data_IF_667713940159
#
_entry.id   IF_667713940159
#
_cell.length_a   1.000
_cell.length_b   1.000
_cell.length_c   1.000
_cell.angle_alpha   90.00
_cell.angle_beta   90.00
_cell.angle_gamma   90.00
#
_symmetry.space_group_name_H-M   'P 1'
#
loop_
_entity.id
_entity.type
_entity.pdbx_description
1 polymer ?
#
# COMPACT_ATOMS: atom_id res chain seq x y z
N UNK A 1 19.18 -6.94 3.70
CA UNK A 1 17.83 -6.42 2.56
C UNK A 1 17.47 -5.12 3.29
N UNK A 2 17.33 -4.05 2.46
CA UNK A 2 16.50 -2.67 3.09
C UNK A 2 15.46 -2.92 2.66
N UNK A 3 14.24 -2.32 4.19
CA UNK A 3 12.81 -2.60 4.10
C UNK A 3 12.33 -1.05 2.75
N UNK A 4 12.66 -0.42 2.17
CA UNK A 4 12.82 0.56 1.12
C UNK A 4 13.70 1.19 1.00
N UNK A 5 13.49 2.05 -0.61
CA UNK A 5 14.60 2.98 -0.92
C UNK A 5 14.59 3.67 -0.22
N UNK A 6 14.12 4.55 0.65
CA UNK A 6 14.42 5.29 1.88
C UNK A 6 15.24 4.89 2.93
N UNK A 7 15.61 3.97 3.11
CA UNK A 7 16.31 2.88 4.13
C UNK A 7 17.34 3.19 3.73
N UNK A 8 17.64 3.02 2.29
CA UNK A 8 18.70 2.75 1.21
C UNK A 8 20.08 3.69 1.59
N UNK A 9 18.40 5.22 1.57
CA UNK A 9 19.60 6.48 1.12
C UNK A 9 19.74 7.03 2.25
N UNK A 10 19.29 6.68 3.38
CA UNK A 10 19.62 7.23 5.26
C UNK A 10 20.96 6.53 5.26
N UNK A 11 20.99 5.08 4.90
CA UNK A 11 22.47 4.12 5.17
C UNK A 11 23.14 4.65 3.96
N UNK A 12 23.23 4.99 3.14
CA UNK A 12 24.25 5.94 2.28
C UNK A 12 24.83 7.11 3.14
N UNK A 13 23.61 8.13 3.50
CA UNK A 13 24.08 9.18 4.25
C UNK A 13 24.84 8.90 5.22
N UNK A 14 24.26 8.03 6.23
CA UNK A 14 25.36 7.82 7.26
C UNK A 14 26.48 6.69 7.41
N UNK A 15 26.98 6.43 5.67
CA UNK A 15 28.11 5.80 5.48
C UNK A 15 28.99 6.96 5.16
N UNK A 16 28.47 8.18 4.30
CA UNK A 16 28.97 9.08 3.83
C UNK A 16 29.78 10.19 5.30
N UNK A 17 29.15 9.62 6.97
CA UNK A 17 29.65 10.64 7.86
C UNK A 17 28.60 11.55 8.18
N UNK A 18 27.41 11.87 7.06
CA UNK A 18 26.57 13.24 6.90
C UNK A 18 25.36 12.47 7.77
N UNK A 19 24.98 11.61 8.40
CA UNK A 19 23.95 11.45 9.33
C UNK A 19 23.63 12.78 10.22
N UNK A 20 24.42 13.50 11.15
CA UNK A 20 24.08 14.44 11.61
C UNK A 20 23.98 15.89 10.67
N UNK A 21 23.67 15.85 9.04
CA UNK A 21 23.17 16.59 8.43
C UNK A 21 22.01 16.36 8.28
N UNK A 22 21.39 15.38 8.52
CA UNK A 22 19.90 15.13 8.07
C UNK A 22 18.98 16.01 9.02
N UNK A 23 18.41 17.06 8.36
CA UNK A 23 17.43 18.12 9.08
C UNK A 23 16.10 17.65 8.90
N UNK A 24 14.96 18.24 9.72
CA UNK A 24 13.15 18.33 9.89
C UNK A 24 13.00 17.71 8.62
N UNK A 25 13.34 18.54 6.98
CA UNK A 25 12.62 18.28 6.13
C UNK A 25 13.27 16.21 5.60
N UNK A 26 14.27 16.67 5.71
CA UNK A 26 15.40 15.54 5.01
C UNK A 26 14.51 14.07 5.99
N UNK A 27 14.55 14.36 6.99
CA UNK A 27 14.03 13.18 8.19
C UNK A 27 12.40 12.92 7.82
N UNK A 28 11.62 13.55 7.51
CA UNK A 28 10.18 13.99 7.74
C UNK A 28 10.15 13.05 6.05
N UNK A 29 10.61 13.50 4.92
CA UNK A 29 10.67 12.42 3.68
C UNK A 29 10.74 11.21 3.64
N UNK A 30 12.39 10.73 4.20
CA UNK A 30 12.60 9.55 4.75
C UNK A 30 11.76 8.68 5.66
N UNK A 31 11.42 9.46 7.09
CA UNK A 31 10.44 8.54 7.78
C UNK A 31 9.34 8.51 6.67
N UNK A 32 8.27 9.13 5.92
CA UNK A 32 7.54 8.28 5.15
C UNK A 32 7.73 7.36 4.40
N UNK A 33 8.99 8.23 3.32
CA UNK A 33 9.01 6.44 2.50
C UNK A 33 9.04 5.51 3.16
N UNK A 34 9.70 5.03 4.29
CA UNK A 34 9.92 3.67 5.01
C UNK A 34 8.71 3.31 5.37
N UNK A 35 7.56 4.45 6.08
CA UNK A 35 6.67 3.94 6.35
C UNK A 35 5.55 3.34 5.63
N UNK A 36 5.52 4.07 4.38
CA UNK A 36 4.79 3.76 3.50
C UNK A 36 5.43 2.48 3.32
N UNK A 37 6.74 2.01 2.64
CA UNK A 37 6.81 1.28 1.73
C UNK A 37 7.33 -0.39 2.83
N UNK A 38 6.81 0.20 4.44
CA UNK A 38 7.00 -1.06 5.22
C UNK A 38 5.40 -1.61 5.98
N UNK A 39 4.20 -0.90 5.05
CA UNK A 39 2.87 -0.76 5.63
C UNK A 39 2.89 -0.56 6.77
N UNK A 40 3.49 0.56 6.94
CA UNK A 40 3.19 1.57 8.76
C UNK A 40 4.04 0.14 9.55
N UNK A 41 5.17 -0.07 8.95
CA UNK A 41 5.85 -1.08 9.82
C UNK A 41 5.80 -2.78 10.19
N UNK A 42 4.43 -3.06 9.52
CA UNK A 42 3.60 -4.36 9.38
C UNK A 42 4.05 -5.17 8.33
N UNK A 43 4.76 -4.71 7.80
CA UNK A 43 5.43 -5.93 6.76
C UNK A 43 6.77 -6.63 7.02
N UNK A 44 6.99 -7.93 6.59
CA UNK A 44 8.14 -8.68 6.76
C UNK A 44 9.19 -8.62 6.74
N UNK A 45 9.33 -7.41 5.97
CA UNK A 45 10.84 -6.37 5.43
C UNK A 45 11.03 -5.39 6.18
N UNK A 46 10.34 -5.20 7.34
CA UNK A 46 10.55 -4.31 8.72
C UNK A 46 11.60 -4.86 9.53
N UNK A 47 12.81 -4.47 9.69
CA UNK A 47 13.74 -4.96 10.45
C UNK A 47 13.86 -4.00 11.58
N UNK A 48 14.59 -4.72 12.92
CA UNK A 48 15.15 -3.58 14.16
C UNK A 48 15.67 -2.45 13.46
N UNK A 49 16.45 -2.98 12.70
CA UNK A 49 17.62 -1.40 12.08
C UNK A 49 16.59 -0.75 11.58
N UNK A 50 15.69 -0.64 10.63
CA UNK A 50 14.49 0.00 10.49
C UNK A 50 13.79 0.72 11.55
N UNK A 51 13.80 -0.21 12.36
CA UNK A 51 12.88 0.56 13.65
C UNK A 51 14.00 1.71 14.17
N UNK A 52 15.09 1.51 14.09
CA UNK A 52 16.37 2.30 14.89
C UNK A 52 16.11 3.36 13.64
N UNK A 53 16.75 3.34 12.77
CA UNK A 53 16.30 4.33 11.52
C UNK A 53 14.79 5.50 12.17
N UNK A 54 14.08 4.28 12.00
CA UNK A 54 12.66 5.49 11.89
C UNK A 54 12.83 6.43 13.39
N UNK A 55 13.18 5.72 14.95
CA UNK A 55 13.49 6.18 16.03
C UNK A 55 14.37 7.14 15.91
N UNK A 56 15.74 7.21 15.33
CA UNK A 56 16.20 8.68 14.75
C UNK A 56 15.92 9.75 13.88
N UNK A 57 15.14 9.44 13.02
CA UNK A 57 14.44 10.12 12.18
C UNK A 57 13.23 11.19 13.06
N UNK A 58 12.51 10.15 13.95
CA UNK A 58 12.12 10.97 14.71
C UNK A 58 12.65 12.50 15.82
N UNK A 59 13.56 11.58 16.15
CA UNK A 59 14.36 12.40 17.09
C UNK A 59 15.19 13.62 16.25
N UNK A 60 15.01 13.55 15.03
CA UNK A 60 15.57 14.84 14.06
C UNK A 60 14.15 15.58 13.87
N UNK A 61 13.09 15.28 14.32
CA UNK A 61 12.40 16.23 14.26
C UNK A 61 11.11 15.90 12.74
N UNK A 62 11.00 14.29 12.73
CA UNK A 62 9.77 13.63 11.92
C UNK A 62 8.90 13.80 12.70
N UNK A 63 7.64 14.26 12.62
CA UNK A 63 6.49 13.80 13.18
C UNK A 63 5.88 13.10 12.74
N UNK A 64 5.83 11.41 13.51
CA UNK A 64 5.07 10.28 13.28
C UNK A 64 3.56 10.25 13.19
N UNK A 65 3.30 11.38 14.18
CA UNK A 65 1.49 11.58 13.75
C UNK A 65 1.36 12.03 13.31
N UNK A 66 1.88 13.33 12.76
CA UNK A 66 0.85 14.25 11.46
C UNK A 66 1.49 13.70 9.83
N UNK A 67 2.48 12.71 10.00
CA UNK A 67 3.17 11.68 8.85
C UNK A 67 1.86 10.79 8.45
N UNK A 68 1.98 10.26 9.63
CA UNK A 68 0.38 8.90 9.34
C UNK A 68 -1.11 9.44 9.49
N UNK A 69 -0.96 11.03 9.84
CA UNK A 69 -2.38 11.30 9.42
C UNK A 69 -2.53 11.79 8.22
N UNK A 70 -1.41 12.82 7.60
CA UNK A 70 -1.32 12.81 6.17
C UNK A 70 -1.68 11.85 5.05
N UNK A 71 -0.77 10.36 5.47
CA UNK A 71 -0.76 9.55 4.27
C UNK A 71 -2.44 8.74 4.49
N UNK A 72 -2.61 8.68 5.72
CA UNK A 72 -4.26 7.47 5.98
C UNK A 72 -5.03 7.76 6.54
N UNK A 73 -5.39 9.58 7.14
CA UNK A 73 -6.26 9.85 7.53
C UNK A 73 -7.04 10.81 6.46
N UNK A 74 -6.66 11.11 5.23
CA UNK A 74 -7.01 11.69 4.22
C UNK A 74 -7.47 11.66 3.33
N UNK A 75 -8.94 10.17 3.88
CA UNK A 75 -9.66 10.05 2.68
C UNK A 75 -11.01 11.56 2.44
N UNK A 76 -11.12 11.11 1.35
CA UNK A 76 -12.46 12.05 1.06
C UNK A 76 -13.51 11.10 1.39
N UNK A 77 -15.11 11.65 1.62
CA UNK A 77 -16.29 11.25 2.10
C UNK A 77 -16.28 10.16 1.21
N UNK A 78 -15.96 10.84 -0.29
CA UNK A 78 -16.77 10.03 -1.61
C UNK A 78 -15.61 8.50 -1.71
N UNK A 79 -14.33 8.19 -1.06
CA UNK A 79 -13.84 7.33 -1.46
C UNK A 79 -14.33 6.46 -0.18
N UNK A 80 -14.58 6.86 0.92
CA UNK A 80 -15.19 6.45 1.91
C UNK A 80 -16.58 5.70 1.52
N UNK A 81 -17.27 6.16 0.71
CA UNK A 81 -18.58 5.70 0.32
C UNK A 81 -18.60 4.32 -0.79
N UNK A 82 -17.27 4.85 -1.56
CA UNK A 82 -17.13 3.76 -2.64
C UNK A 82 -16.33 2.53 -2.36
N UNK A 83 -15.63 2.55 -0.91
CA UNK A 83 -14.82 1.73 -0.61
C UNK A 83 -16.09 0.64 0.47
N UNK A 84 -17.15 1.26 0.99
CA UNK A 84 -18.62 0.71 1.29
C UNK A 84 -19.26 0.10 -0.01
N UNK A 85 -19.37 0.39 -1.10
CA UNK A 85 -19.87 -0.12 -1.77
C UNK A 85 -18.85 -1.17 -2.66
N UNK A 86 -17.68 -1.40 -2.63
CA UNK A 86 -16.26 -2.03 -2.75
C UNK A 86 -16.44 -3.34 -1.64
N UNK A 87 -17.05 -3.07 -0.70
CA UNK A 87 -16.70 -3.82 0.33
C UNK A 87 -17.95 -5.13 0.53
N UNK A 88 -19.30 -4.49 -0.17
CA UNK A 88 -20.49 -4.95 -0.07
C UNK A 88 -20.80 -5.96 -1.65
N UNK A 89 -19.58 -5.48 -2.43
CA UNK A 89 -19.40 -6.17 -3.68
C UNK A 89 -18.42 -7.32 -3.64
N UNK A 90 -17.60 -7.51 -2.39
CA UNK A 90 -16.60 -8.27 -2.09
C UNK A 90 -17.45 -9.52 -1.75
N UNK A 91 -16.36 -10.60 -2.96
CA UNK A 91 -16.69 -12.14 -2.87
C UNK A 91 -15.49 -13.40 -2.55
N UNK A 92 -16.02 -13.76 -1.52
CA UNK A 92 -15.06 -14.85 -0.64
C UNK A 92 -14.99 -16.35 -1.64
N UNK A 93 -14.39 -16.22 -2.21
CA UNK A 93 -14.29 -18.50 -2.23
C UNK A 93 -13.65 -18.95 -2.09
N UNK A 94 -14.30 -19.70 -0.76
CA UNK A 94 -13.00 -20.36 0.24
C UNK A 94 -13.02 -21.63 -0.17
N UNK A 95 -13.06 -22.71 -1.26
CA UNK A 95 -12.18 -23.03 -2.19
C UNK A 95 -11.02 -23.26 -2.67
N UNK A 96 -10.62 -21.90 -3.49
CA UNK A 96 -9.77 -21.27 -3.40
C UNK A 96 -8.43 -20.31 -2.82
N UNK A 97 -9.34 -20.19 -1.61
CA UNK A 97 -7.95 -19.17 -0.52
C UNK A 97 -8.36 -17.98 -1.52
N UNK A 98 -9.44 -17.37 -1.83
CA UNK A 98 -9.41 -16.45 -2.57
C UNK A 98 -10.64 -15.24 -2.32
N UNK A 99 -9.92 -13.59 -2.76
CA UNK A 99 -11.21 -13.16 -2.60
C UNK A 99 -10.89 -12.11 -3.78
N UNK A 100 -12.53 -11.48 -4.11
CA UNK A 100 -11.92 -10.74 -5.32
C UNK A 100 -13.55 -9.44 -5.34
N UNK A 101 -13.31 -8.45 -5.71
CA UNK A 101 -13.97 -7.12 -5.66
C UNK A 101 -14.15 -7.09 -6.75
N UNK A 102 -15.42 -6.51 -7.51
CA UNK A 102 -15.86 -5.91 -8.67
C UNK A 102 -16.23 -4.61 -8.69
N UNK A 103 -15.96 -3.62 -9.34
CA UNK A 103 -16.58 -1.95 -9.56
C UNK A 103 -16.58 -1.90 -10.87
N UNK A 104 -18.23 -1.54 -10.89
CA UNK A 104 -18.42 -0.98 -12.04
C UNK A 104 -18.31 0.80 -12.45
N UNK A 105 -18.41 1.10 -13.81
CA UNK A 105 -18.38 2.30 -13.86
C UNK A 105 -19.15 3.59 -13.51
N UNK A 106 -20.56 2.69 -13.35
CA UNK A 106 -21.48 3.35 -12.57
C UNK A 106 -21.51 3.23 -11.38
N UNK A 107 -20.80 2.11 -10.30
CA UNK A 107 -20.55 2.66 -9.07
C UNK A 107 -19.50 3.60 -8.31
N UNK A 108 -18.57 3.69 -9.94
CA UNK A 108 -17.34 4.33 -9.69
C UNK A 108 -18.37 6.07 -9.78
N UNK A 109 -18.95 6.40 -10.69
CA UNK A 109 -19.47 7.58 -11.24
C UNK A 109 -20.32 8.13 -10.07
N UNK A 110 -21.47 7.25 -9.12
CA UNK A 110 -22.38 7.88 -7.83
C UNK A 110 -21.74 7.50 -7.14
N UNK A 111 -19.90 7.44 -6.90
CA UNK A 111 -19.39 7.82 -5.84
C UNK A 111 -18.56 9.12 -6.43
N UNK A 112 -18.63 9.41 -7.11
CA UNK A 112 -18.14 10.70 -8.14
C UNK A 112 -16.16 11.03 -7.53
N UNK A 113 -15.96 9.41 -8.04
CA UNK A 113 -14.62 8.85 -8.09
C UNK A 113 -13.54 9.47 -8.80
N UNK A 114 -12.07 9.75 -7.98
CA UNK A 114 -11.17 10.49 -8.32
C UNK A 114 -9.93 9.19 -8.62
N UNK A 115 -9.34 9.90 -9.20
CA UNK A 115 -7.96 8.79 -10.07
C UNK A 115 -7.11 8.70 -8.82
N UNK A 116 -7.15 7.81 -7.97
CA UNK A 116 -6.48 6.94 -6.73
C UNK A 116 -6.93 6.54 -5.55
N UNK A 117 -8.40 6.77 -5.57
CA UNK A 117 -9.67 6.43 -4.53
C UNK A 117 -9.40 4.77 -4.44
N UNK A 118 -9.54 4.08 -5.69
CA UNK A 118 -9.76 2.66 -5.26
C UNK A 118 -8.26 2.04 -4.57
N UNK A 119 -6.71 2.61 -4.80
CA UNK A 119 -6.28 2.35 -3.88
C UNK A 119 -6.02 1.60 -2.44
N UNK A 120 -5.27 0.26 -2.74
CA UNK A 120 -5.69 -0.22 -1.26
C UNK A 120 -6.84 -1.44 -1.12
N UNK A 121 -7.62 -1.04 -1.77
CA UNK A 121 -8.84 -1.79 -1.63
C UNK A 121 -8.96 -3.12 -1.86
N UNK A 122 -7.98 -3.60 -2.82
CA UNK A 122 -7.80 -4.94 -2.82
C UNK A 122 -7.11 -5.70 -1.35
N UNK A 123 -6.68 -4.72 -0.98
CA UNK A 123 -6.00 -4.95 0.36
C UNK A 123 -7.23 -6.12 1.47
N UNK A 124 -8.03 -5.22 1.30
CA UNK A 124 -9.67 -5.87 2.51
C UNK A 124 -9.72 -6.99 1.73
N UNK A 125 -9.54 -7.99 0.84
CA UNK A 125 -10.13 -9.13 0.62
C UNK A 125 -8.91 -10.15 1.26
N UNK A 126 -7.79 -9.57 1.55
CA UNK A 126 -6.56 -10.77 1.99
C UNK A 126 -6.57 -10.52 3.91
N UNK A 127 -7.13 -9.07 4.10
CA UNK A 127 -7.88 -9.53 5.65
C UNK A 127 -8.62 -10.71 6.06
N UNK A 128 -9.28 -11.45 5.15
CA UNK A 128 -10.33 -12.08 5.51
C UNK A 128 -9.06 -13.69 5.75
N UNK A 129 -9.33 -13.94 7.07
CA UNK A 129 -8.43 -15.26 7.35
C UNK A 129 -8.77 -16.20 6.44
N UNK A 130 -6.99 -17.25 6.38
CA UNK A 130 -6.84 -17.93 5.29
C UNK A 130 -6.93 -17.47 4.12
N UNK A 131 -7.14 -16.33 3.79
CA UNK A 131 -7.04 -15.50 2.91
C UNK A 131 -5.80 -15.59 1.70
N UNK A 132 -5.31 -16.36 0.73
CA UNK A 132 -3.99 -15.98 -0.11
C UNK A 132 -4.01 -15.34 -1.26
N UNK A 133 -5.18 -15.17 -1.71
CA UNK A 133 -5.55 -14.47 -2.94
C UNK A 133 -6.37 -12.85 -2.62
N UNK A 134 -6.08 -12.10 -3.74
CA UNK A 134 -7.36 -11.41 -3.79
C UNK A 134 -7.08 -10.47 -5.33
N UNK A 135 -8.16 -10.25 -5.57
CA UNK A 135 -8.51 -9.35 -6.80
C UNK A 135 -9.61 -8.52 -6.98
N UNK A 136 -8.94 -7.05 -7.09
CA UNK A 136 -9.82 -6.16 -7.59
C UNK A 136 -10.19 -5.84 -9.21
N UNK A 137 -11.43 -6.08 -10.07
CA UNK A 137 -11.99 -5.63 -11.21
C UNK A 137 -12.30 -4.60 -11.13
N UNK A 138 -11.82 -3.18 -11.59
CA UNK A 138 -12.32 -1.86 -11.71
C UNK A 138 -12.99 -1.81 -13.23
N UNK A 139 -14.07 -2.05 -13.88
CA UNK A 139 -14.48 -1.08 -14.87
C UNK A 139 -13.91 0.08 -15.27
N UNK A 140 -13.22 0.50 -16.11
CA UNK A 140 -13.02 1.74 -16.21
C UNK A 140 -13.43 1.93 -17.96
N UNK A 141 -14.57 2.72 -18.46
CA UNK A 141 -15.19 2.30 -19.90
C UNK A 141 -14.97 1.23 -20.51
N UNK A 142 -14.22 1.27 -21.47
CA UNK A 142 -14.10 -0.57 -22.50
C UNK A 142 -13.54 -0.95 -22.06
N UNK A 143 -12.60 -0.65 -21.10
CA UNK A 143 -11.81 -1.92 -20.41
C UNK A 143 -11.79 -2.39 -18.54
N UNK A 144 -10.90 -3.72 -18.02
CA UNK A 144 -11.49 -3.57 -17.07
C UNK A 144 -9.77 -3.64 -16.28
N UNK A 145 -9.76 -2.67 -14.96
CA UNK A 145 -8.21 -2.77 -14.30
C UNK A 145 -8.79 -3.62 -13.56
N UNK A 146 -7.26 -4.89 -13.70
CA UNK A 146 -6.96 -5.76 -12.83
C UNK A 146 -5.41 -5.25 -11.39
N UNK A 147 -6.31 -5.97 -10.78
CA UNK A 147 -4.88 -5.31 -9.06
C UNK A 147 -5.45 -6.76 -8.57
N UNK A 148 -4.09 -7.14 -8.33
CA UNK A 148 -3.62 -8.92 -7.76
C UNK A 148 -3.08 -8.22 -6.61
N UNK A 149 -3.15 -9.09 -5.38
CA UNK A 149 -2.21 -8.83 -3.88
C UNK A 149 -2.28 -10.69 -3.91
N UNK A 150 -1.41 -10.87 -3.20
CA UNK A 150 -1.15 -12.40 -3.08
C UNK A 150 -0.23 -12.20 -1.41
N UNK A 151 -0.40 -13.04 -0.54
CA UNK A 151 -0.21 -13.68 0.77
C UNK A 151 1.03 -14.92 0.58
N UNK A 152 2.40 -15.15 1.26
CA UNK A 152 2.78 -15.99 0.72
C UNK A 152 3.63 -16.18 -0.48
N UNK A 153 3.92 -17.55 -0.83
CA UNK A 153 4.78 -17.38 -1.89
C UNK A 153 4.18 -17.52 -3.78
N UNK A 154 3.11 -17.24 -3.44
CA UNK A 154 2.16 -17.00 -4.39
C UNK A 154 2.33 -16.20 -5.74
N UNK A 155 3.44 -16.25 -6.46
CA UNK A 155 3.91 -15.20 -7.21
C UNK A 155 2.62 -14.29 -8.38
N UNK A 156 1.48 -13.52 -8.05
CA UNK A 156 0.82 -12.68 -8.82
C UNK A 156 1.53 -11.70 -9.64
N UNK A 157 2.53 -11.62 -9.74
CA UNK A 157 3.33 -10.88 -10.90
C UNK A 157 3.46 -11.97 -12.31
N UNK A 158 3.92 -12.94 -12.09
CA UNK A 158 4.02 -13.89 -12.77
C UNK A 158 2.66 -14.28 -13.64
N UNK A 159 1.77 -14.59 -12.48
CA UNK A 159 0.35 -14.91 -12.83
C UNK A 159 -0.36 -13.23 -13.71
N UNK A 160 -0.22 -12.83 -13.26
CA UNK A 160 -0.18 -11.23 -14.56
C UNK A 160 0.05 -11.14 -15.58
N UNK A 161 1.53 -11.54 -16.16
CA UNK A 161 2.70 -11.60 -17.12
C UNK A 161 2.13 -12.84 -17.98
N UNK A 162 1.79 -14.20 -17.69
CA UNK A 162 1.01 -14.99 -18.30
C UNK A 162 -0.59 -14.75 -18.55
N UNK A 163 -1.59 -14.65 -18.05
CA UNK A 163 -2.49 -14.70 -17.91
C UNK A 163 -3.42 -13.36 -18.52
N UNK A 164 -2.42 -12.10 -18.29
CA UNK A 164 -2.90 -10.86 -18.62
C UNK A 164 -2.09 -10.04 -19.46
N UNK A 165 -2.50 -9.20 -20.00
CA UNK A 165 -1.28 -8.24 -20.37
C UNK A 165 -1.03 -7.16 -19.55
N UNK A 166 -0.17 -7.66 -18.41
CA UNK A 166 -0.14 -6.81 -17.00
C UNK A 166 0.99 -7.35 -16.26
N UNK A 167 1.53 -7.05 -15.30
CA UNK A 167 3.03 -7.10 -14.62
C UNK A 167 3.61 -6.22 -14.57
N UNK A 168 3.76 -5.69 -13.00
CA UNK A 168 4.15 -4.30 -12.61
C UNK A 168 5.22 -5.16 -11.31
#
# INVERSE_FOLDING_TARGET
KASSTCEMIYTFIDAMGNKNQIDKEIATCLYTGIMTDTGNFKYPTTTSNTFKIGAFLIEKGANNSQINSNVFDNNSYNKLQLLSTALKNLVYIKEYDTAYITLTSEELQKCDHQKGDTEGFVNYGLTIKDTKLAVIFIQEGDFVKISLRSKGNNDVNLFARKCFNGGG
#
